data_IF_118923591025
#
_entry.id   IF_118923591025
#
_cell.length_a   1.000
_cell.length_b   1.000
_cell.length_c   1.000
_cell.angle_alpha   90.00
_cell.angle_beta   90.00
_cell.angle_gamma   90.00
#
_symmetry.space_group_name_H-M   'P 1'
#
loop_
_entity.id
_entity.type
_entity.pdbx_description
1 polymer ?
#
# COMPACT_ATOMS: atom_id res chain seq x y z
N UNK A 1 100.62 7.01 -22.60
CA UNK A 1 100.51 7.20 -23.79
C UNK A 1 99.71 8.22 -24.10
N UNK A 2 100.87 8.89 -24.51
CA UNK A 2 101.66 9.53 -25.70
C UNK A 2 100.49 8.60 -26.93
N UNK A 3 99.69 9.92 -27.79
CA UNK A 3 100.61 10.51 -29.11
C UNK A 3 99.69 11.33 -29.03
N UNK A 4 99.83 13.17 -29.51
CA UNK A 4 100.52 13.80 -30.52
C UNK A 4 99.95 13.38 -31.60
N UNK A 5 99.48 14.46 -32.30
CA UNK A 5 100.22 15.37 -32.93
C UNK A 5 99.19 16.77 -33.65
N UNK A 6 99.16 17.70 -33.96
CA UNK A 6 99.43 18.83 -34.06
C UNK A 6 99.53 19.41 -35.69
N UNK A 7 98.65 19.94 -35.98
CA UNK A 7 99.12 21.42 -36.77
C UNK A 7 98.09 22.21 -37.75
N UNK A 8 97.62 23.27 -37.26
CA UNK A 8 98.58 24.68 -37.45
C UNK A 8 98.23 25.21 -38.94
N UNK A 9 98.68 26.41 -39.25
CA UNK A 9 98.30 27.97 -38.61
C UNK A 9 97.19 28.96 -39.76
N UNK A 10 97.64 29.75 -38.56
CA UNK A 10 96.40 31.18 -39.26
C UNK A 10 96.90 31.66 -40.86
N UNK A 11 95.79 31.65 -41.01
CA UNK A 11 96.10 33.37 -42.01
C UNK A 11 95.31 35.02 -42.06
N UNK A 12 95.66 36.07 -41.84
CA UNK A 12 95.25 37.36 -41.87
C UNK A 12 94.38 37.78 -43.19
N UNK A 13 93.51 38.38 -43.07
CA UNK A 13 93.35 39.66 -44.40
C UNK A 13 92.00 40.55 -44.24
N UNK A 14 91.43 41.17 -44.25
CA UNK A 14 90.60 42.42 -44.50
C UNK A 14 90.53 42.82 -46.40
N UNK A 15 90.00 43.66 -46.74
CA UNK A 15 88.66 44.26 -46.46
C UNK A 15 87.46 44.04 -47.50
N UNK A 16 86.68 44.92 -47.79
CA UNK A 16 84.93 44.94 -48.43
C UNK A 16 84.91 45.16 -49.89
N UNK A 17 84.09 44.74 -50.13
CA UNK A 17 83.23 45.45 -51.85
C UNK A 17 82.48 43.99 -51.99
N UNK A 18 81.50 44.03 -52.50
CA UNK A 18 80.01 44.68 -53.63
C UNK A 18 78.94 44.27 -53.00
N UNK A 19 78.07 45.57 -53.34
CA UNK A 19 77.15 44.94 -53.57
C UNK A 19 76.72 43.78 -55.07
N UNK A 20 75.77 43.07 -54.77
CA UNK A 20 75.00 43.01 -55.91
C UNK A 20 74.10 41.87 -55.82
N UNK A 21 72.50 41.59 -55.99
CA UNK A 21 71.94 40.56 -56.16
C UNK A 21 71.01 39.82 -55.35
N UNK A 22 70.22 40.51 -54.83
CA UNK A 22 69.10 39.65 -54.24
C UNK A 22 68.55 38.49 -55.34
N UNK A 23 68.14 37.07 -54.63
CA UNK A 23 67.56 36.02 -55.75
C UNK A 23 66.08 36.44 -55.53
N UNK A 24 65.71 36.19 -56.88
CA UNK A 24 63.82 36.59 -56.66
C UNK A 24 63.27 35.68 -55.71
N UNK A 25 62.52 36.26 -55.19
CA UNK A 25 61.56 35.90 -53.83
C UNK A 25 60.51 34.88 -54.66
N UNK A 26 60.82 33.52 -54.62
CA UNK A 26 59.14 32.54 -54.84
C UNK A 26 57.84 32.78 -54.63
N UNK A 27 57.01 33.99 -55.43
CA UNK A 27 55.83 33.62 -54.93
C UNK A 27 55.02 32.24 -54.30
N UNK A 28 55.62 32.44 -53.20
CA UNK A 28 54.53 31.16 -52.23
C UNK A 28 53.47 31.36 -52.40
N UNK A 29 52.46 30.48 -53.36
CA UNK A 29 50.76 30.40 -53.24
C UNK A 29 50.61 30.61 -51.63
N UNK A 30 49.52 31.62 -51.01
CA UNK A 30 49.04 31.73 -49.56
C UNK A 30 47.67 31.23 -50.09
N UNK A 31 47.99 30.00 -48.98
CA UNK A 31 46.72 29.21 -49.30
C UNK A 31 45.37 29.64 -48.41
N UNK A 32 44.24 29.96 -49.01
CA UNK A 32 43.64 31.22 -48.04
C UNK A 32 42.82 30.18 -46.67
N UNK A 33 43.32 30.80 -45.57
CA UNK A 33 42.86 30.04 -44.61
C UNK A 33 41.39 29.74 -44.48
N UNK A 34 40.86 28.99 -44.18
CA UNK A 34 39.58 28.58 -44.24
C UNK A 34 38.90 29.83 -42.92
N UNK A 35 37.83 30.46 -43.36
CA UNK A 35 37.36 31.35 -42.92
C UNK A 35 36.10 30.34 -42.31
N UNK A 36 36.58 30.18 -40.25
CA UNK A 36 35.23 29.42 -39.86
C UNK A 36 34.19 30.24 -39.35
N UNK A 37 32.79 30.07 -39.93
CA UNK A 37 31.74 30.97 -39.84
C UNK A 37 31.72 30.81 -38.38
N UNK A 38 31.46 31.95 -38.07
CA UNK A 38 31.02 32.32 -36.50
C UNK A 38 29.86 30.93 -36.06
N UNK A 39 30.21 30.51 -34.78
CA UNK A 39 29.44 29.62 -34.36
C UNK A 39 27.72 30.14 -34.03
N UNK A 40 26.67 29.20 -34.54
CA UNK A 40 25.41 29.98 -34.47
C UNK A 40 25.45 30.35 -32.66
N UNK A 41 24.43 31.41 -32.90
CA UNK A 41 24.00 31.77 -31.67
C UNK A 41 23.29 31.24 -30.77
N UNK A 42 23.17 30.60 -29.71
CA UNK A 42 22.47 29.38 -28.74
C UNK A 42 20.83 30.32 -29.23
N UNK A 43 19.63 29.24 -29.12
CA UNK A 43 18.78 29.68 -28.82
C UNK A 43 17.77 28.95 -27.43
N UNK A 44 19.02 28.22 -27.11
CA UNK A 44 18.22 27.49 -25.94
C UNK A 44 19.36 27.46 -24.43
N UNK A 45 18.80 27.80 -23.50
CA UNK A 45 20.24 27.80 -22.52
C UNK A 45 19.58 26.08 -21.80
N UNK A 46 21.03 25.43 -21.21
CA UNK A 46 20.80 24.36 -20.31
C UNK A 46 20.61 24.56 -18.75
N UNK A 47 19.44 23.76 -18.60
CA UNK A 47 18.70 23.75 -17.18
C UNK A 47 18.93 22.37 -16.64
N UNK A 48 19.91 22.66 -15.22
CA UNK A 48 20.14 21.50 -14.24
C UNK A 48 19.89 21.81 -12.79
N UNK A 49 18.84 20.64 -12.86
CA UNK A 49 17.84 20.51 -11.89
C UNK A 49 18.44 19.72 -10.31
N UNK A 50 18.73 19.67 -9.67
CA UNK A 50 19.12 19.06 -8.58
C UNK A 50 17.72 18.92 -7.25
N UNK A 51 17.51 18.12 -6.97
CA UNK A 51 15.86 17.51 -6.27
C UNK A 51 16.41 16.75 -5.03
N UNK A 52 16.27 16.65 -3.71
CA UNK A 52 16.15 15.35 -2.48
C UNK A 52 14.64 14.63 -3.42
N UNK A 53 13.51 15.04 -3.84
CA UNK A 53 12.41 14.55 -4.09
C UNK A 53 12.74 13.74 -5.57
N UNK A 54 13.70 12.68 -5.36
CA UNK A 54 13.63 11.52 -6.31
C UNK A 54 12.69 10.77 -6.92
N UNK A 55 13.03 10.91 -8.50
CA UNK A 55 11.67 10.55 -9.04
C UNK A 55 10.83 10.97 -9.35
N UNK A 56 10.61 12.18 -8.80
CA UNK A 56 9.44 13.29 -9.25
C UNK A 56 9.31 14.33 -10.33
N UNK A 57 8.25 14.19 -11.30
CA UNK A 57 8.35 14.26 -12.52
C UNK A 57 8.41 16.02 -12.62
N UNK A 58 9.43 17.08 -13.20
CA UNK A 58 9.10 18.29 -13.65
C UNK A 58 8.58 18.25 -15.00
N UNK A 59 7.54 19.70 -15.07
CA UNK A 59 7.20 20.35 -16.01
C UNK A 59 7.17 21.57 -15.99
N UNK A 60 7.89 22.03 -17.43
CA UNK A 60 7.92 23.41 -17.50
C UNK A 60 6.89 23.47 -18.05
N UNK A 61 6.20 25.14 -17.97
CA UNK A 61 5.36 25.92 -18.03
C UNK A 61 5.31 26.97 -19.05
N UNK A 62 5.32 27.24 -20.10
CA UNK A 62 5.70 28.49 -20.96
C UNK A 62 4.84 29.87 -20.31
N UNK A 63 5.32 30.82 -19.80
CA UNK A 63 4.91 32.02 -19.25
C UNK A 63 4.63 33.05 -20.63
N UNK A 64 5.15 32.71 -21.79
CA UNK A 64 5.40 33.95 -22.78
C UNK A 64 5.15 33.38 -24.22
N UNK A 65 4.12 33.80 -24.79
CA UNK A 65 2.75 33.34 -25.86
C UNK A 65 3.80 33.42 -27.00
N UNK A 66 5.17 33.98 -27.22
CA UNK A 66 5.71 34.39 -28.41
C UNK A 66 6.72 33.18 -28.97
N UNK A 67 6.76 32.12 -27.53
CA UNK A 67 7.64 31.33 -28.02
C UNK A 67 7.22 30.07 -28.94
N UNK A 68 7.32 29.85 -30.11
CA UNK A 68 6.78 29.06 -31.42
C UNK A 68 6.92 27.52 -30.91
N UNK A 69 6.92 27.07 -29.68
CA UNK A 69 7.15 26.08 -29.01
C UNK A 69 5.68 25.48 -28.03
N UNK A 70 5.60 23.96 -27.44
CA UNK A 70 4.60 23.78 -27.04
C UNK A 70 4.83 24.86 -26.06
N UNK A 71 3.70 24.82 -25.24
CA UNK A 71 3.12 25.73 -23.76
C UNK A 71 3.75 25.01 -22.86
N UNK A 72 4.01 23.76 -22.91
CA UNK A 72 4.13 22.43 -21.73
C UNK A 72 5.12 21.72 -21.99
N UNK A 73 6.24 21.19 -21.43
CA UNK A 73 7.49 20.61 -21.76
C UNK A 73 7.55 19.80 -20.79
N UNK A 74 6.98 18.35 -20.49
CA UNK A 74 7.66 17.20 -19.52
C UNK A 74 8.96 17.17 -19.88
N UNK A 75 9.76 17.16 -18.34
CA UNK A 75 11.30 17.16 -18.58
C UNK A 75 11.53 15.50 -18.04
N UNK A 76 10.83 15.09 -17.00
CA UNK A 76 11.16 13.64 -16.56
C UNK A 76 11.22 13.79 -15.53
N UNK A 77 11.79 12.74 -14.88
CA UNK A 77 12.54 12.45 -13.71
C UNK A 77 13.39 13.09 -13.07
N UNK A 78 13.56 13.89 -11.76
CA UNK A 78 14.59 14.63 -10.94
C UNK A 78 15.84 13.59 -10.26
N UNK A 79 16.45 13.84 -10.03
CA UNK A 79 17.68 15.10 -11.28
C UNK A 79 17.53 15.03 -12.25
N UNK A 80 16.83 16.21 -13.25
CA UNK A 80 17.01 16.16 -14.66
C UNK A 80 18.20 17.40 -15.37
N UNK A 81 18.79 16.89 -16.32
CA UNK A 81 18.96 18.02 -17.17
C UNK A 81 18.32 17.75 -18.80
N UNK A 82 18.02 19.19 -18.77
CA UNK A 82 17.33 19.63 -20.05
C UNK A 82 17.76 21.14 -20.92
N UNK A 83 17.42 21.37 -21.88
CA UNK A 83 18.04 22.32 -22.99
C UNK A 83 16.14 22.69 -23.01
N UNK A 84 16.10 24.19 -22.83
CA UNK A 84 14.61 24.79 -22.81
C UNK A 84 15.25 26.19 -23.57
N UNK A 85 14.23 26.33 -24.55
CA UNK A 85 14.27 27.90 -25.50
C UNK A 85 14.37 28.51 -24.30
N UNK A 86 15.21 29.94 -24.71
CA UNK A 86 15.52 31.44 -23.64
C UNK A 86 14.00 31.63 -23.73
N UNK A 87 13.36 32.29 -23.01
CA UNK A 87 12.44 32.54 -22.38
C UNK A 87 11.53 32.34 -20.66
N UNK A 88 11.00 32.79 -20.45
CA UNK A 88 9.98 32.89 -18.77
C UNK A 88 9.30 31.05 -19.12
N UNK A 89 9.62 30.79 -17.68
CA UNK A 89 8.96 29.09 -17.64
C UNK A 89 8.89 29.18 -16.07
N UNK A 90 7.73 28.60 -15.54
CA UNK A 90 7.42 27.49 -14.33
C UNK A 90 7.27 26.46 -14.57
N UNK A 91 8.29 26.29 -13.73
CA UNK A 91 9.01 24.81 -13.45
C UNK A 91 7.75 24.38 -12.14
N UNK A 92 7.30 23.55 -12.78
CA UNK A 92 6.12 22.32 -11.73
C UNK A 92 6.85 21.15 -11.65
N UNK A 93 6.78 20.70 -10.05
CA UNK A 93 7.19 19.39 -9.45
C UNK A 93 6.14 19.05 -8.50
N UNK A 94 5.59 17.55 -8.51
CA UNK A 94 4.50 16.93 -8.16
C UNK A 94 4.82 15.90 -7.65
N UNK A 95 5.28 15.10 -6.36
CA UNK A 95 5.41 13.89 -6.05
C UNK A 95 4.95 13.18 -5.11
N UNK A 96 4.02 11.92 -4.83
CA UNK A 96 3.80 11.04 -4.03
C UNK A 96 4.41 11.88 -2.63
N UNK A 97 3.38 12.26 -1.69
CA UNK A 97 3.95 12.56 -0.25
C UNK A 97 5.23 14.05 0.08
N UNK A 98 4.88 14.77 -0.92
CA UNK A 98 5.27 16.33 -1.06
C UNK A 98 4.71 17.00 -1.19
N UNK A 99 4.24 18.09 -0.87
CA UNK A 99 3.87 19.29 -1.45
C UNK A 99 4.09 19.91 -2.75
N UNK A 100 2.84 20.50 -3.27
CA UNK A 100 3.67 20.84 -4.93
C UNK A 100 4.40 21.68 -4.88
N UNK A 101 5.61 21.78 -5.89
CA UNK A 101 6.33 22.76 -5.90
C UNK A 101 6.20 23.72 -7.54
N UNK A 102 6.57 24.94 -6.92
CA UNK A 102 6.02 26.05 -8.50
C UNK A 102 7.23 27.05 -8.47
N UNK A 103 8.19 27.40 -9.21
CA UNK A 103 9.15 28.42 -9.46
C UNK A 103 9.28 28.75 -10.25
N UNK A 104 8.94 30.16 -10.74
CA UNK A 104 9.04 30.86 -11.80
C UNK A 104 10.78 31.45 -12.30
N UNK A 105 10.82 30.76 -13.20
CA UNK A 105 12.14 31.06 -13.96
C UNK A 105 12.44 31.61 -15.60
N UNK A 106 13.78 32.46 -15.75
CA UNK A 106 14.03 33.05 -16.97
C UNK A 106 15.48 32.56 -17.51
N UNK A 107 15.25 32.02 -18.41
CA UNK A 107 16.25 31.09 -19.35
C UNK A 107 16.64 31.86 -20.62
N UNK A 108 18.42 32.15 -20.26
CA UNK A 108 18.96 32.90 -20.92
C UNK A 108 19.90 32.22 -22.06
N UNK A 109 19.51 32.46 -23.60
CA UNK A 109 20.03 31.32 -24.25
C UNK A 109 21.65 31.55 -24.16
N UNK A 110 22.30 30.31 -23.81
CA UNK A 110 24.05 30.05 -23.81
C UNK A 110 24.39 30.00 -22.36
N UNK A 111 23.81 30.22 -21.41
CA UNK A 111 23.54 30.26 -20.42
C UNK A 111 23.47 29.22 -19.52
N UNK A 112 24.22 28.22 -18.83
CA UNK A 112 23.25 27.86 -17.70
C UNK A 112 22.93 27.69 -16.59
N UNK A 113 21.83 27.44 -15.99
CA UNK A 113 20.87 27.58 -15.26
C UNK A 113 21.02 26.31 -14.07
N UNK A 114 21.72 26.50 -12.67
CA UNK A 114 21.33 25.67 -12.13
C UNK A 114 20.80 26.05 -11.25
N UNK A 115 19.49 25.07 -10.47
CA UNK A 115 18.18 25.12 -9.52
C UNK A 115 18.40 23.50 -8.71
N UNK A 116 18.43 24.09 -7.15
CA UNK A 116 18.04 23.28 -6.07
C UNK A 116 16.93 22.62 -5.36
N UNK A 117 16.27 22.13 -5.88
CA UNK A 117 14.48 22.11 -5.35
C UNK A 117 14.70 20.86 -3.90
N UNK A 118 13.80 21.62 -3.52
CA UNK A 118 13.52 20.52 -2.06
C UNK A 118 12.04 21.03 -1.52
N UNK A 119 11.16 20.13 -2.12
CA UNK A 119 10.19 20.36 -1.35
C UNK A 119 9.10 19.90 -0.57
N UNK A 120 8.59 20.71 0.11
CA UNK A 120 8.35 20.17 1.86
C UNK A 120 7.71 18.75 2.07
N UNK A 121 7.92 17.61 2.63
CA UNK A 121 6.97 16.50 3.27
C UNK A 121 6.01 16.70 3.69
N UNK A 122 4.83 16.49 3.35
CA UNK A 122 3.61 16.06 3.46
C UNK A 122 3.41 15.12 4.82
N UNK A 123 4.02 15.90 6.23
CA UNK A 123 3.91 14.46 7.40
C UNK A 123 2.81 14.17 7.59
N UNK A 124 1.44 14.49 7.38
CA UNK A 124 0.52 14.13 7.74
C UNK A 124 -0.12 13.32 6.70
N UNK A 125 -0.75 11.81 7.72
CA UNK A 125 -2.19 11.49 6.32
C UNK A 125 -3.32 11.54 7.23
N UNK A 126 -4.67 11.34 6.38
CA UNK A 126 -5.83 11.43 6.82
C UNK A 126 -6.71 9.97 6.72
N UNK A 127 -6.61 9.73 8.19
CA UNK A 127 -8.40 8.77 7.97
C UNK A 127 -9.37 9.11 8.32
N UNK A 128 -10.34 8.74 7.66
CA UNK A 128 -11.80 8.83 7.85
C UNK A 128 -12.57 7.67 8.07
N UNK A 129 -13.28 7.56 9.22
CA UNK A 129 -14.03 6.63 9.58
C UNK A 129 -15.34 6.96 9.15
N UNK A 130 -15.99 5.91 8.76
CA UNK A 130 -17.66 6.45 8.73
C UNK A 130 -18.08 4.66 9.26
N UNK A 131 -19.57 5.23 9.59
CA UNK A 131 -20.30 4.15 10.13
C UNK A 131 -21.31 3.41 8.73
N UNK A 132 -20.95 2.56 8.39
CA UNK A 132 -22.01 1.87 7.01
C UNK A 132 -23.14 1.59 7.83
N UNK A 133 -23.62 1.63 8.95
CA UNK A 133 -24.99 0.76 9.40
C UNK A 133 -25.18 1.56 10.83
N UNK A 134 -26.13 1.54 11.66
CA UNK A 134 -26.49 2.28 12.77
C UNK A 134 -25.84 1.16 13.68
N UNK A 135 -25.63 0.07 13.35
CA UNK A 135 -24.85 -1.00 14.52
C UNK A 135 -23.50 -0.37 14.85
N UNK A 136 -22.78 0.44 13.84
CA UNK A 136 -21.49 0.70 14.09
C UNK A 136 -20.98 2.03 14.66
N UNK A 137 -22.45 3.11 14.96
CA UNK A 137 -22.40 4.12 15.10
C UNK A 137 -22.24 4.24 16.46
N UNK A 138 -21.17 5.23 16.97
CA UNK A 138 -21.03 5.31 18.50
C UNK A 138 -19.54 3.84 18.73
N UNK A 139 -19.04 2.96 17.77
CA UNK A 139 -18.42 1.93 17.95
C UNK A 139 -17.01 2.78 18.33
N UNK A 140 -16.01 2.42 19.36
CA UNK A 140 -14.99 2.84 20.40
C UNK A 140 -13.91 2.29 19.03
N UNK A 141 -12.93 2.98 18.21
CA UNK A 141 -12.19 3.20 17.49
C UNK A 141 -10.31 3.01 17.93
N UNK A 142 -9.98 1.96 17.64
CA UNK A 142 -8.25 1.92 18.36
C UNK A 142 -7.65 2.32 17.38
N UNK A 143 -5.83 2.58 17.33
CA UNK A 143 -4.94 2.65 16.21
C UNK A 143 -3.67 2.12 17.36
N UNK A 144 -3.42 1.18 17.03
CA UNK A 144 -2.23 0.62 17.73
C UNK A 144 -2.21 -0.34 19.03
N UNK A 145 -3.83 -0.05 19.73
CA UNK A 145 -3.82 -0.26 21.06
C UNK A 145 -4.46 1.08 21.59
N UNK A 146 -4.46 2.55 21.41
CA UNK A 146 -4.57 3.39 22.15
C UNK A 146 -6.12 3.92 21.24
N UNK A 147 -6.56 4.82 22.33
CA UNK A 147 -7.81 5.50 21.79
C UNK A 147 -8.08 6.45 20.95
N UNK A 148 -8.71 6.36 19.37
CA UNK A 148 -8.14 7.43 18.67
C UNK A 148 -9.82 8.35 18.85
N UNK A 149 -10.86 7.61 18.26
CA UNK A 149 -12.36 8.31 18.26
C UNK A 149 -13.10 7.39 18.49
N UNK A 150 -14.26 7.80 18.28
CA UNK A 150 -16.08 7.11 18.25
C UNK A 150 -16.80 7.63 16.71
N UNK A 151 -17.19 5.95 16.24
CA UNK A 151 -17.72 6.60 15.14
C UNK A 151 -18.61 7.30 15.13
N UNK A 152 -18.89 8.09 13.99
CA UNK A 152 -17.97 8.30 12.88
C UNK A 152 -16.80 9.55 12.55
N UNK A 153 -15.73 9.17 12.64
CA UNK A 153 -14.58 10.16 13.10
C UNK A 153 -13.49 10.61 11.85
N UNK A 154 -12.55 11.22 11.82
CA UNK A 154 -11.65 12.05 11.30
C UNK A 154 -10.62 12.35 11.78
N UNK A 155 -9.19 11.72 11.73
CA UNK A 155 -8.21 12.05 13.03
C UNK A 155 -6.71 11.81 11.37
N UNK A 156 -6.23 13.15 11.99
CA UNK A 156 -4.61 12.87 11.66
C UNK A 156 -3.90 11.48 12.18
N UNK A 157 -3.38 10.77 11.22
CA UNK A 157 -2.54 9.56 11.22
C UNK A 157 -1.07 9.82 10.74
N UNK A 158 0.12 9.09 11.20
CA UNK A 158 1.29 8.99 10.98
C UNK A 158 1.55 8.43 9.86
N UNK A 159 2.25 8.57 8.96
CA UNK A 159 2.95 7.47 7.83
C UNK A 159 2.88 6.48 8.35
N UNK A 160 2.48 5.32 8.20
CA UNK A 160 2.93 4.11 9.08
C UNK A 160 2.55 2.85 8.52
N UNK A 161 2.70 1.67 9.17
CA UNK A 161 1.78 0.54 9.92
C UNK A 161 1.45 0.77 11.02
N UNK A 162 -0.15 0.74 10.81
CA UNK A 162 -0.74 0.70 12.20
C UNK A 162 -2.03 -0.68 12.61
N UNK A 163 -2.08 -0.67 13.40
CA UNK A 163 -3.53 -1.71 13.69
C UNK A 163 -4.71 -1.42 14.12
N UNK A 164 -5.81 -1.32 13.38
CA UNK A 164 -6.65 -0.30 13.79
C UNK A 164 -8.01 -1.98 13.87
N UNK A 165 -8.14 -1.32 15.47
CA UNK A 165 -9.13 -2.37 16.38
C UNK A 165 -10.27 -1.71 16.50
N UNK A 166 -11.96 -1.92 16.12
CA UNK A 166 -13.24 -1.10 15.99
C UNK A 166 -14.01 -2.56 17.08
N UNK A 167 -14.27 -1.64 17.87
CA UNK A 167 -14.74 -2.30 19.38
C UNK A 167 -16.66 -1.56 19.87
N UNK A 168 -17.70 -2.17 19.88
CA UNK A 168 -18.51 -2.26 20.57
C UNK A 168 -18.95 -3.21 21.44
N UNK A 169 -19.88 -3.14 22.34
CA UNK A 169 -20.78 -4.00 23.22
C UNK A 169 -21.79 -4.49 22.58
N UNK A 170 -21.61 -6.22 22.41
CA UNK A 170 -22.58 -6.95 21.90
C UNK A 170 -22.49 -6.97 20.65
N UNK A 171 -21.33 -6.31 19.67
CA UNK A 171 -21.11 -7.08 18.67
C UNK A 171 -19.35 -7.57 18.17
N UNK A 172 -19.70 -8.13 17.11
CA UNK A 172 -18.61 -8.67 16.78
C UNK A 172 -16.84 -7.76 16.28
N UNK A 173 -15.84 -7.96 17.29
CA UNK A 173 -15.26 -7.33 17.00
C UNK A 173 -14.00 -7.24 15.24
N UNK A 174 -13.67 -5.90 15.50
CA UNK A 174 -13.06 -5.67 13.91
C UNK A 174 -11.79 -5.44 14.56
N UNK A 175 -10.32 -6.20 13.74
CA UNK A 175 -9.20 -6.17 13.90
C UNK A 175 -8.47 -6.26 12.64
N UNK A 176 -7.80 -4.99 11.38
CA UNK A 176 -7.17 -5.24 10.62
C UNK A 176 -5.74 -4.43 10.54
N UNK A 177 -4.59 -4.58 9.83
CA UNK A 177 -4.09 -3.93 9.32
C UNK A 177 -4.06 -3.21 8.54
N UNK A 178 -3.51 -1.46 8.82
CA UNK A 178 -3.72 -0.47 8.15
C UNK A 178 -2.48 -0.07 7.44
N UNK A 179 -2.14 -0.06 6.14
CA UNK A 179 -0.90 1.26 6.19
C UNK A 179 -1.03 2.03 5.24
N UNK A 180 -0.56 3.22 6.13
CA UNK A 180 -0.64 4.67 5.20
C UNK A 180 0.38 5.52 4.87
N UNK A 181 0.51 5.73 3.66
CA UNK A 181 1.63 6.68 3.56
C UNK A 181 1.36 7.83 3.50
N UNK A 182 2.78 8.68 3.18
CA UNK A 182 2.45 10.09 3.05
C UNK A 182 1.35 10.70 2.26
N UNK A 183 0.59 11.81 2.73
CA UNK A 183 -0.37 12.51 1.86
C UNK A 183 -1.64 11.43 1.35
N UNK A 184 -1.68 10.34 2.40
CA UNK A 184 -2.82 9.53 2.46
C UNK A 184 -3.94 10.01 2.84
N UNK A 185 -5.33 10.35 2.06
CA UNK A 185 -6.29 10.09 2.79
C UNK A 185 -7.15 8.52 2.56
N UNK A 186 -7.32 8.19 3.51
CA UNK A 186 -8.38 6.46 3.60
C UNK A 186 -9.65 6.82 4.28
N UNK A 187 -10.86 6.23 3.42
CA UNK A 187 -11.83 6.02 4.06
C UNK A 187 -11.85 5.00 4.17
N UNK A 188 -12.55 4.91 5.53
CA UNK A 188 -12.91 3.09 5.90
C UNK A 188 -14.51 3.54 6.40
N UNK A 189 -15.26 2.62 5.44
CA UNK A 189 -16.96 2.02 5.75
C UNK A 189 -16.87 1.10 6.35
N UNK A 190 -17.04 1.29 7.83
CA UNK A 190 -17.11 -0.06 8.75
C UNK A 190 -18.53 -0.13 8.97
N UNK A 191 -18.22 -1.54 8.88
CA UNK A 191 -20.05 -2.27 9.44
C UNK A 191 -19.88 -3.74 10.14
N UNK A 192 -20.09 -3.11 11.32
CA UNK A 192 -20.19 -3.94 12.39
C UNK A 192 -21.12 -4.96 12.57
N UNK A 193 -20.81 -6.66 12.64
CA UNK A 193 -22.46 -7.37 12.87
C UNK A 193 -22.73 -7.70 14.19
N UNK A 194 -24.00 -7.57 14.97
CA UNK A 194 -24.16 -8.07 16.36
C UNK A 194 -23.66 -9.41 16.79
N UNK A 195 -22.59 -9.59 17.79
CA UNK A 195 -22.47 -10.67 18.35
C UNK A 195 -23.47 -11.79 18.68
N UNK A 196 -23.55 -12.63 17.93
CA UNK A 196 -24.13 -14.17 18.77
C UNK A 196 -24.80 -14.14 19.87
N UNK A 197 -25.73 -14.65 19.62
CA UNK A 197 -26.34 -14.88 21.62
C UNK A 197 -26.09 -16.35 21.91
N UNK A 198 -25.45 -16.13 23.22
CA UNK A 198 -25.11 -17.10 23.61
C UNK A 198 -26.89 -18.52 23.70
N UNK A 199 -27.73 -17.76 23.23
CA UNK A 199 -29.23 -18.37 23.18
C UNK A 199 -29.28 -20.13 23.03
N UNK A 200 -28.82 -20.46 21.62
CA UNK A 200 -29.20 -21.78 21.31
C UNK A 200 -28.12 -22.45 22.07
N UNK A 201 -26.94 -22.24 22.46
CA UNK A 201 -25.87 -23.13 23.62
C UNK A 201 -26.92 -23.60 25.20
N UNK A 202 -27.37 -22.69 25.07
CA UNK A 202 -28.09 -22.08 26.96
C UNK A 202 -29.29 -23.52 26.36
N UNK A 203 -30.65 -23.27 25.31
CA UNK A 203 -30.99 -23.85 25.64
C UNK A 203 -30.74 -25.46 25.07
N UNK A 204 -29.79 -25.38 24.42
CA UNK A 204 -29.32 -27.33 23.66
C UNK A 204 -28.97 -28.00 24.98
N UNK A 205 -28.11 -27.06 25.66
CA UNK A 205 -27.51 -27.02 27.16
C UNK A 205 -28.92 -28.08 28.04
N UNK A 206 -29.56 -26.96 27.94
CA UNK A 206 -30.77 -27.28 29.03
C UNK A 206 -31.53 -28.18 28.64
N UNK A 207 -31.47 -28.74 27.25
CA UNK A 207 -32.52 -30.21 26.97
C UNK A 207 -31.32 -31.18 26.98
N UNK A 208 -30.21 -31.12 26.97
CA UNK A 208 -29.41 -32.09 27.09
C UNK A 208 -29.20 -32.54 28.71
N UNK A 209 -29.21 -31.56 29.56
CA UNK A 209 -29.47 -32.12 30.87
C UNK A 209 -30.49 -32.68 31.21
N UNK A 210 -31.59 -32.13 30.30
CA UNK A 210 -32.96 -33.15 31.17
C UNK A 210 -32.76 -34.55 30.50
N UNK A 211 -32.55 -34.73 29.13
CA UNK A 211 -32.83 -35.90 28.79
C UNK A 211 -31.51 -37.06 29.39
N UNK A 212 -30.49 -36.25 30.03
CA UNK A 212 -29.25 -37.18 30.87
C UNK A 212 -29.84 -37.35 32.12
N UNK A 213 -30.68 -36.34 32.96
CA UNK A 213 -31.48 -36.87 34.02
C UNK A 213 -32.44 -38.07 33.74
N UNK A 214 -32.85 -38.10 32.49
CA UNK A 214 -34.23 -38.56 32.50
C UNK A 214 -33.22 -39.93 32.06
N UNK A 215 -32.11 -40.07 31.41
CA UNK A 215 -31.35 -41.14 30.91
C UNK A 215 -30.96 -41.93 32.05
N UNK A 216 -30.49 -41.38 32.61
CA UNK A 216 -29.93 -41.80 34.59
C UNK A 216 -31.20 -42.39 35.24
N UNK A 217 -32.40 -41.72 34.81
CA UNK A 217 -33.52 -42.65 35.76
C UNK A 217 -33.57 -43.90 35.37
N UNK A 218 -34.02 -43.70 33.89
CA UNK A 218 -34.89 -45.13 33.12
C UNK A 218 -33.60 -46.00 32.95
N UNK A 219 -32.48 -46.04 33.05
CA UNK A 219 -31.71 -46.95 33.45
C UNK A 219 -31.10 -47.50 34.75
N UNK A 220 -31.54 -46.58 35.50
CA UNK A 220 -31.60 -46.77 37.26
C UNK A 220 -32.58 -47.99 37.42
N UNK A 221 -34.16 -47.57 36.78
CA UNK A 221 -35.39 -48.44 36.69
C UNK A 221 -35.23 -49.77 36.57
N UNK A 222 -34.21 -49.59 35.05
CA UNK A 222 -34.26 -50.35 34.48
C UNK A 222 -33.37 -52.30 35.12
N UNK A 223 -32.02 -51.48 35.35
CA UNK A 223 -31.64 -52.11 35.74
C UNK A 223 -31.78 -52.58 37.35
N UNK A 224 -32.45 -51.68 37.96
CA UNK A 224 -33.79 -52.35 39.57
C UNK A 224 -34.20 -53.41 39.34
N UNK A 225 -35.58 -53.59 38.37
CA UNK A 225 -35.66 -54.39 37.37
C UNK A 225 -35.27 -55.76 37.60
N UNK A 226 -34.12 -55.64 36.97
CA UNK A 226 -33.00 -56.28 36.46
C UNK A 226 -32.55 -57.55 37.61
N UNK A 227 -31.97 -56.24 38.77
CA UNK A 227 -31.59 -57.29 39.74
C UNK A 227 -32.44 -57.53 40.68
N UNK A 228 -34.14 -57.08 40.46
CA UNK A 228 -34.99 -57.89 41.76
C UNK A 228 -35.76 -58.81 40.75
N UNK A 229 -35.29 -59.27 39.49
CA UNK A 229 -35.63 -60.52 39.11
C UNK A 229 -34.68 -61.72 39.04
N UNK A 230 -32.91 -61.14 38.88
CA UNK A 230 -31.82 -62.12 39.29
C UNK A 230 -32.32 -62.32 41.07
N UNK A 231 -32.43 -61.32 41.69
CA UNK A 231 -32.51 -62.12 43.87
C UNK A 231 -33.64 -63.47 43.31
N UNK A 232 -35.08 -63.06 42.92
CA UNK A 232 -36.10 -63.86 43.23
C UNK A 232 -35.68 -65.26 42.48
N UNK A 233 -34.66 -65.62 41.19
CA UNK A 233 -34.19 -66.45 40.72
C UNK A 233 -33.49 -67.06 41.45
N UNK A 234 -32.48 -66.35 42.12
CA UNK A 234 -31.53 -67.00 43.04
C UNK A 234 -32.08 -67.59 44.75
N UNK A 235 -33.27 -67.24 44.59
CA UNK A 235 -33.74 -67.44 45.93
C UNK A 235 -35.00 -68.81 45.48
N UNK A 236 -34.96 -69.37 44.53
CA UNK A 236 -35.94 -70.38 43.79
C UNK A 236 -37.20 -70.07 43.64
N UNK A 237 -37.50 -68.60 43.52
CA UNK A 237 -38.84 -67.66 43.40
C UNK A 237 -39.94 -68.90 42.29
N UNK A 238 -41.09 -68.72 42.40
CA UNK A 238 -41.35 -69.50 41.07
C UNK A 238 -42.49 -67.61 40.36
N UNK A 239 -41.62 -67.43 39.04
CA UNK A 239 -41.94 -66.38 39.05
C UNK A 239 -43.06 -66.96 37.53
N UNK A 240 -44.32 -65.81 37.38
CA UNK A 240 -45.07 -65.94 36.02
C UNK A 240 -44.34 -65.22 35.00
N UNK A 241 -44.70 -66.62 33.73
CA UNK A 241 -44.33 -65.96 32.27
C UNK A 241 -45.01 -64.75 32.12
N UNK A 242 -45.95 -63.80 32.43
CA UNK A 242 -46.41 -62.64 32.46
C UNK A 242 -46.08 -61.67 33.36
N UNK A 243 -45.08 -61.54 33.88
CA UNK A 243 -44.40 -60.74 35.09
C UNK A 243 -44.21 -59.50 34.37
N UNK A 244 -44.44 -58.53 35.00
CA UNK A 244 -44.44 -57.17 34.16
C UNK A 244 -43.27 -56.20 34.56
N UNK A 245 -42.43 -56.94 35.29
CA UNK A 245 -40.58 -56.34 35.55
C UNK A 245 -39.99 -57.00 33.68
N UNK A 246 -40.42 -58.08 33.59
CA UNK A 246 -39.56 -58.22 32.04
C UNK A 246 -39.83 -56.91 31.14
N UNK A 247 -41.22 -57.14 30.69
CA UNK A 247 -41.56 -55.87 29.64
C UNK A 247 -41.27 -54.33 30.22
N UNK A 248 -41.46 -54.13 31.85
CA UNK A 248 -41.21 -52.63 32.11
C UNK A 248 -39.91 -52.38 31.85
N UNK A 249 -38.76 -53.01 32.94
CA UNK A 249 -37.18 -53.58 32.51
C UNK A 249 -36.70 -53.09 31.35
N UNK A 250 -37.01 -54.23 30.43
CA UNK A 250 -36.69 -53.67 28.94
C UNK A 250 -37.17 -52.75 28.22
N UNK A 251 -38.53 -51.88 28.65
CA UNK A 251 -39.15 -50.86 27.78
C UNK A 251 -38.00 -49.75 29.00
N UNK A 252 -37.63 -49.78 29.87
CA UNK A 252 -36.75 -48.77 30.77
C UNK A 252 -35.35 -48.98 30.32
N UNK A 253 -34.81 -49.48 29.99
CA UNK A 253 -33.52 -50.28 29.21
C UNK A 253 -33.44 -49.55 27.93
N UNK A 254 -34.29 -49.46 27.03
CA UNK A 254 -34.60 -48.93 25.63
C UNK A 254 -34.56 -47.43 25.67
N UNK A 255 -35.61 -46.95 26.50
CA UNK A 255 -35.71 -45.66 26.99
C UNK A 255 -34.36 -44.76 27.11
N UNK A 256 -33.56 -46.07 28.48
CA UNK A 256 -32.63 -45.10 28.82
C UNK A 256 -31.68 -45.06 27.55
N UNK A 257 -31.10 -45.95 27.33
CA UNK A 257 -30.25 -45.88 25.77
C UNK A 257 -30.60 -44.68 24.67
N UNK A 258 -32.07 -45.01 24.42
CA UNK A 258 -32.65 -43.69 23.75
C UNK A 258 -32.17 -42.08 24.30
N UNK A 259 -32.41 -42.15 25.82
CA UNK A 259 -32.02 -40.74 26.27
C UNK A 259 -30.48 -40.70 26.16
N UNK A 260 -29.54 -41.39 26.35
CA UNK A 260 -28.24 -41.78 26.24
C UNK A 260 -27.48 -41.16 24.67
N UNK A 261 -28.87 -41.63 23.75
CA UNK A 261 -28.25 -40.57 22.54
C UNK A 261 -28.57 -39.39 22.33
N UNK A 262 -29.51 -38.83 22.68
CA UNK A 262 -30.35 -37.73 22.62
C UNK A 262 -28.99 -36.51 23.58
N UNK A 263 -28.65 -37.52 25.00
CA UNK A 263 -27.84 -36.52 25.50
C UNK A 263 -26.69 -36.18 24.89
N UNK A 264 -25.94 -37.41 24.13
CA UNK A 264 -24.61 -37.30 23.21
C UNK A 264 -24.91 -36.36 22.24
N UNK A 265 -26.04 -36.16 21.11
CA UNK A 265 -26.36 -35.38 20.03
C UNK A 265 -26.32 -33.74 20.69
N UNK A 266 -27.51 -33.81 22.00
CA UNK A 266 -27.23 -32.37 22.34
C UNK A 266 -26.36 -31.49 22.68
N UNK A 267 -25.60 -32.48 23.63
CA UNK A 267 -24.19 -31.97 23.96
C UNK A 267 -22.80 -31.54 23.07
N UNK A 268 -23.06 -32.14 21.73
CA UNK A 268 -22.22 -32.34 20.87
C UNK A 268 -22.91 -30.74 20.15
N UNK A 269 -24.23 -30.53 19.71
CA UNK A 269 -25.12 -29.36 19.16
C UNK A 269 -24.63 -27.81 19.94
N UNK A 270 -24.80 -28.21 21.53
CA UNK A 270 -24.02 -27.16 22.73
C UNK A 270 -22.75 -26.93 22.49
N UNK A 271 -21.85 -28.22 22.28
CA UNK A 271 -20.32 -27.43 22.13
C UNK A 271 -20.22 -26.63 20.37
N UNK A 272 -21.03 -27.28 19.19
CA UNK A 272 -20.83 -26.77 18.23
C UNK A 272 -21.30 -25.21 18.62
N UNK A 273 -22.29 -24.60 19.25
CA UNK A 273 -23.03 -23.15 19.41
C UNK A 273 -21.78 -22.42 20.01
N UNK A 274 -21.29 -22.88 21.42
CA UNK A 274 -20.43 -22.47 21.93
C UNK A 274 -18.63 -22.56 21.24
N UNK A 275 -18.60 -22.90 20.26
CA UNK A 275 -17.09 -22.96 19.43
C UNK A 275 -17.32 -22.02 17.97
N UNK A 276 -18.49 -22.03 17.99
CA UNK A 276 -18.85 -21.87 16.57
C UNK A 276 -20.00 -20.44 16.85
N UNK A 277 -19.50 -19.63 16.63
CA UNK A 277 -20.37 -18.02 16.32
C UNK A 277 -20.95 -17.77 15.06
N UNK A 278 -22.18 -18.50 14.65
CA UNK A 278 -23.15 -18.43 13.48
C UNK A 278 -23.08 -16.89 13.23
N UNK A 279 -23.17 -16.89 11.96
CA UNK A 279 -23.44 -15.01 11.55
C UNK A 279 -22.37 -14.71 10.62
N UNK A 280 -23.02 -13.44 9.95
CA UNK A 280 -21.96 -12.59 9.09
C UNK A 280 -20.79 -12.09 9.69
N UNK A 281 -19.60 -11.50 9.32
CA UNK A 281 -18.22 -11.19 10.69
C UNK A 281 -18.60 -9.56 10.30
N UNK A 282 -18.12 -9.26 10.90
CA UNK A 282 -17.97 -7.42 10.76
C UNK A 282 -16.33 -7.23 9.52
N UNK A 283 -16.95 -6.60 9.01
CA UNK A 283 -16.37 -5.79 7.70
C UNK A 283 -15.95 -4.57 7.56
N UNK A 284 -15.17 -4.60 7.17
CA UNK A 284 -14.48 -2.48 6.51
C UNK A 284 -14.10 -2.69 5.37
N UNK A 285 -15.01 -1.39 4.18
CA UNK A 285 -14.64 -1.50 2.98
C UNK A 285 -13.44 -0.24 2.70
N UNK A 286 -12.28 -0.29 2.34
CA UNK A 286 -11.68 0.59 2.39
C UNK A 286 -11.26 1.44 1.25
N UNK A 287 -11.25 2.64 0.95
CA UNK A 287 -11.17 3.78 -0.29
C UNK A 287 -10.03 4.28 -0.28
N UNK A 288 -9.16 4.74 -0.74
CA UNK A 288 -7.71 5.31 -0.85
C UNK A 288 -8.04 6.57 -1.50
N UNK A 289 -7.33 7.49 -1.14
CA UNK A 289 -7.03 8.58 -1.98
C UNK A 289 -5.74 8.97 -1.81
N UNK A 290 -5.30 9.62 -2.77
CA UNK A 290 -3.87 10.14 -2.86
C UNK A 290 -3.72 11.52 -2.96
N UNK A 291 -3.37 12.56 -1.88
CA UNK A 291 -4.12 13.94 -1.99
C UNK A 291 -2.56 14.94 -2.90
N UNK A 292 -1.24 13.93 -2.95
CA UNK A 292 -0.55 14.04 -3.62
C UNK A 292 -0.09 14.59 -5.56
N UNK A 293 -1.35 13.52 -5.85
CA UNK A 293 -2.06 13.17 -7.34
C UNK A 293 -3.00 13.71 -7.48
N UNK A 294 -3.08 15.20 -7.72
CA UNK A 294 -4.03 15.95 -7.85
C UNK A 294 -3.99 16.98 -9.46
N UNK A 295 -3.34 16.22 -10.27
CA UNK A 295 -3.33 16.97 -11.89
C UNK A 295 -4.82 17.68 -12.35
N UNK A 296 -5.24 18.61 -11.62
CA UNK A 296 -5.81 20.01 -11.73
C UNK A 296 -5.36 20.44 -12.85
N UNK A 297 -5.90 19.88 -13.96
CA UNK A 297 -6.08 20.82 -15.56
C UNK A 297 -5.35 20.39 -16.38
N UNK A 298 -4.73 19.09 -16.78
CA UNK A 298 -4.37 17.98 -18.13
C UNK A 298 -5.76 17.61 -18.60
N UNK A 299 -6.13 18.55 -19.26
CA UNK A 299 -7.53 17.35 -20.28
C UNK A 299 -6.72 16.37 -20.75
N UNK A 300 -7.76 15.51 -20.83
CA UNK A 300 -6.92 13.98 -21.67
C UNK A 300 -6.80 14.19 -23.01
N UNK A 301 -5.46 14.25 -23.57
CA UNK A 301 -5.62 15.27 -25.20
C UNK A 301 -6.19 13.65 -25.33
N UNK A 302 -6.81 13.76 -26.54
CA UNK A 302 -7.91 12.43 -26.99
C UNK A 302 -6.85 12.31 -28.09
N UNK A 303 -5.50 11.36 -28.05
CA UNK A 303 -4.93 10.53 -29.08
C UNK A 303 -5.56 10.55 -30.08
N UNK A 304 -5.78 10.87 -31.63
CA UNK A 304 -6.60 9.92 -32.18
C UNK A 304 -6.44 8.64 -32.57
N UNK A 305 -5.72 8.05 -32.20
CA UNK A 305 -4.93 6.81 -32.43
C UNK A 305 -4.81 5.75 -31.45
N UNK A 306 -5.98 4.84 -31.21
CA UNK A 306 -5.65 3.72 -30.54
C UNK A 306 -6.00 3.86 -29.10
N UNK A 307 -6.64 3.26 -28.39
CA UNK A 307 -7.60 2.44 -27.85
C UNK A 307 -6.34 1.81 -26.38
N UNK A 308 -6.58 2.78 -25.45
CA UNK A 308 -5.91 2.25 -24.09
C UNK A 308 -7.18 2.59 -22.70
N UNK A 309 -7.55 1.94 -22.06
CA UNK A 309 -8.41 1.73 -21.67
C UNK A 309 -7.84 1.64 -20.56
N UNK A 310 -8.27 3.44 -19.67
CA UNK A 310 -7.60 3.66 -18.43
C UNK A 310 -8.70 3.63 -17.37
N UNK A 311 -8.75 1.91 -16.95
CA UNK A 311 -9.17 1.37 -15.51
C UNK A 311 -8.52 2.12 -14.33
N UNK A 312 -9.47 3.14 -13.92
CA UNK A 312 -9.41 3.65 -11.99
C UNK A 312 -9.75 2.29 -11.53
N UNK A 313 -8.77 1.73 -11.05
CA UNK A 313 -9.19 0.44 -10.17
C UNK A 313 -9.38 1.38 -8.95
N UNK A 314 -10.36 1.53 -8.43
CA UNK A 314 -10.90 1.76 -7.61
C UNK A 314 -10.82 -0.22 -6.68
N UNK A 315 -9.88 -0.39 -6.10
CA UNK A 315 -9.56 -1.21 -5.43
C UNK A 315 -9.91 -1.65 -4.08
N UNK A 316 -11.31 -2.30 -4.54
CA UNK A 316 -12.20 -2.31 -3.00
C UNK A 316 -11.51 -3.59 -2.55
N UNK A 317 -10.62 -3.40 -1.67
CA UNK A 317 -9.92 -4.52 -0.43
C UNK A 317 -11.01 -4.77 0.54
N UNK A 318 -11.49 -6.10 0.73
CA UNK A 318 -12.65 -6.79 1.47
C UNK A 318 -11.85 -7.02 2.55
N UNK A 319 -11.96 -7.26 4.02
CA UNK A 319 -11.36 -6.89 4.90
C UNK A 319 -12.45 -7.87 5.77
#
# INVERSE_FOLDING_TARGET
MVVLALAQPARAGQPPASRDEAPPVADDAIEPVPIRAPAPRPTSGALHVESTAHGARLVAESLDDDTGGPSTVELGPLPVHASLPAGRWRLRTESAGYQPWSLDVTIVAGEPLTLEVEPELIEDAWLELRAANEASEGAEVSLDGELLCGLPCRERVEPGKHRVAVRKRRHKPLDFPLRMNQADEVTLDVRLQPSTSRAPAVLTGALGLTTLVAGVTFTTLGVQAQRSLAADLDGFGQYDRDDPRFENGRRDLNVGIAMWGATAGLTALTLYYLLHQPGEASRADKRRRNLAVQLDGVAPLVSPLGSGLGVGLGARLRF
#
